data_IF_796317138491
#
_entry.id   IF_796317138491
#
_cell.length_a   1.000
_cell.length_b   1.000
_cell.length_c   1.000
_cell.angle_alpha   90.00
_cell.angle_beta   90.00
_cell.angle_gamma   90.00
#
_symmetry.space_group_name_H-M   'P 1'
#
loop_
_entity.id
_entity.type
_entity.pdbx_description
1 polymer ?
#
# COMPACT_ATOMS: atom_id res chain seq x y z
N UNK A 1 13.35 -36.59 -7.18
CA UNK A 1 13.31 -36.72 -5.94
C UNK A 1 11.93 -35.48 -5.64
N UNK A 2 10.91 -36.61 -5.48
CA UNK A 2 9.48 -35.79 -4.57
C UNK A 2 10.19 -35.23 -3.29
N UNK A 3 10.73 -33.84 -2.91
CA UNK A 3 10.46 -33.25 -1.46
C UNK A 3 9.55 -34.28 -0.72
N UNK A 4 10.01 -34.61 0.64
CA UNK A 4 9.21 -35.54 1.51
C UNK A 4 8.30 -34.01 2.28
N UNK A 5 7.68 -33.38 1.53
CA UNK A 5 6.40 -32.43 1.98
C UNK A 5 4.85 -32.80 1.79
N UNK A 6 4.24 -32.29 2.51
CA UNK A 6 2.91 -32.88 2.42
C UNK A 6 1.90 -32.00 0.77
N UNK A 7 1.15 -32.77 0.09
CA UNK A 7 0.96 -32.40 -1.01
C UNK A 7 0.30 -30.88 -1.03
N UNK A 8 -0.35 -30.39 0.16
CA UNK A 8 -0.65 -29.16 0.17
C UNK A 8 0.67 -28.20 0.14
N UNK A 9 1.52 -28.26 0.53
CA UNK A 9 3.01 -27.58 0.84
C UNK A 9 3.88 -26.76 -0.54
N UNK A 10 3.91 -27.91 -1.39
CA UNK A 10 4.30 -27.54 -2.93
C UNK A 10 3.54 -26.38 -3.21
N UNK A 11 1.95 -26.31 -4.01
CA UNK A 11 1.23 -25.50 -3.92
C UNK A 11 1.70 -24.03 -3.92
N UNK A 12 1.72 -24.26 -2.31
CA UNK A 12 1.91 -22.84 -1.25
C UNK A 12 3.16 -22.05 -1.76
N UNK A 13 4.62 -23.17 -1.26
CA UNK A 13 5.55 -22.99 -1.28
C UNK A 13 6.11 -22.34 -2.56
N UNK A 14 5.71 -22.79 -3.88
CA UNK A 14 5.54 -22.66 -4.84
C UNK A 14 4.96 -20.97 -5.02
N UNK A 15 3.79 -20.71 -4.66
CA UNK A 15 2.92 -19.48 -4.93
C UNK A 15 3.43 -18.08 -4.13
N UNK A 16 4.12 -18.74 -2.97
CA UNK A 16 5.27 -17.65 -2.55
C UNK A 16 6.40 -17.13 -3.01
N UNK A 17 7.31 -17.90 -3.85
CA UNK A 17 8.17 -17.60 -4.45
C UNK A 17 8.20 -16.90 -5.90
N UNK A 18 7.37 -17.61 -6.99
CA UNK A 18 7.04 -17.47 -8.15
C UNK A 18 6.27 -16.21 -8.22
N UNK A 19 5.25 -15.65 -7.21
CA UNK A 19 4.57 -14.35 -7.44
C UNK A 19 5.52 -13.07 -7.00
N UNK A 20 5.95 -13.34 -6.25
CA UNK A 20 7.63 -12.51 -6.35
C UNK A 20 8.33 -12.26 -7.26
N UNK A 21 9.34 -13.29 -7.85
CA UNK A 21 9.79 -13.26 -8.96
C UNK A 21 9.38 -12.89 -9.95
N UNK A 22 8.02 -13.02 -10.30
CA UNK A 22 7.29 -12.78 -11.81
C UNK A 22 7.00 -11.15 -11.33
N UNK A 23 6.01 -11.18 -10.34
CA UNK A 23 6.03 -9.64 -10.09
C UNK A 23 7.04 -8.72 -9.79
N UNK A 24 8.49 -9.19 -9.63
CA UNK A 24 9.59 -8.40 -9.48
C UNK A 24 9.96 -7.95 -11.08
N UNK A 25 10.25 -9.40 -11.82
CA UNK A 25 10.26 -9.47 -13.46
C UNK A 25 9.50 -8.16 -14.25
N UNK A 26 8.33 -8.16 -13.88
CA UNK A 26 7.63 -7.61 -14.58
C UNK A 26 7.48 -5.77 -14.44
N UNK A 27 7.89 -5.45 -12.98
CA UNK A 27 7.84 -4.45 -12.59
C UNK A 27 9.78 -3.82 -13.20
N UNK A 28 10.26 -4.70 -13.34
CA UNK A 28 11.84 -4.14 -13.49
C UNK A 28 12.14 -3.94 -14.94
N UNK A 29 11.28 -4.32 -16.03
CA UNK A 29 10.52 -4.81 -17.17
C UNK A 29 9.66 -3.07 -17.53
N UNK A 30 9.09 -2.96 -17.03
CA UNK A 30 8.07 -1.80 -16.99
C UNK A 30 9.34 -0.35 -16.29
N UNK A 31 10.17 -0.47 -15.43
CA UNK A 31 10.86 0.76 -14.55
C UNK A 31 12.23 0.75 -15.77
N UNK A 32 12.93 -0.27 -16.77
CA UNK A 32 13.86 -0.15 -17.87
C UNK A 32 13.33 0.22 -18.94
N UNK A 33 12.34 -0.07 -19.58
CA UNK A 33 11.73 -0.04 -21.01
C UNK A 33 10.62 0.75 -21.21
N UNK A 34 9.28 0.54 -20.15
CA UNK A 34 8.41 1.17 -19.95
C UNK A 34 8.25 2.66 -20.12
N UNK A 35 8.66 2.46 -18.29
CA UNK A 35 8.98 3.88 -17.97
C UNK A 35 9.72 5.27 -18.44
N UNK A 36 10.92 4.65 -19.15
CA UNK A 36 11.75 5.40 -19.62
C UNK A 36 11.02 5.81 -21.35
N UNK A 37 10.37 5.06 -21.87
CA UNK A 37 10.13 5.32 -23.00
C UNK A 37 8.92 5.80 -23.40
N UNK A 38 7.81 6.32 -22.37
CA UNK A 38 6.68 7.37 -21.97
C UNK A 38 6.95 8.63 -21.38
N UNK A 39 8.46 8.55 -20.35
CA UNK A 39 9.09 9.64 -19.53
C UNK A 39 7.86 9.31 -18.42
N UNK A 40 7.38 8.32 -17.90
CA UNK A 40 6.48 7.75 -17.05
C UNK A 40 7.67 7.85 -15.61
N UNK A 41 7.37 8.08 -13.94
CA UNK A 41 7.54 7.93 -13.13
C UNK A 41 7.72 6.42 -12.93
N UNK A 42 8.58 6.00 -12.39
CA UNK A 42 8.90 4.44 -11.88
C UNK A 42 8.63 4.90 -9.95
N UNK A 43 9.28 5.44 -9.33
CA UNK A 43 9.09 5.25 -8.21
C UNK A 43 9.85 4.37 -7.58
N UNK A 44 9.86 3.92 -5.84
CA UNK A 44 10.33 2.98 -5.63
C UNK A 44 9.73 1.80 -5.90
N UNK A 45 10.03 0.52 -6.56
CA UNK A 45 9.77 -0.69 -6.70
C UNK A 45 8.91 -1.41 -5.53
N UNK A 46 7.59 -2.09 -5.93
CA UNK A 46 6.84 -2.67 -4.61
C UNK A 46 7.58 -3.56 -3.56
N UNK A 47 7.02 -3.45 -2.67
CA UNK A 47 7.77 -4.15 -1.62
C UNK A 47 7.17 -5.51 -0.76
N UNK A 48 7.52 -6.63 -0.71
CA UNK A 48 6.80 -7.38 0.14
C UNK A 48 6.61 -6.92 1.57
N UNK A 49 5.01 -6.81 2.06
CA UNK A 49 4.70 -6.22 3.09
C UNK A 49 5.17 -7.31 4.31
N UNK A 50 4.01 -8.52 3.88
CA UNK A 50 4.15 -10.03 4.76
C UNK A 50 2.93 -11.03 3.88
N UNK A 51 3.01 -12.46 5.06
CA UNK A 51 2.07 -12.93 4.06
C UNK A 51 1.13 -13.28 5.58
N UNK A 52 -0.08 -13.74 5.14
CA UNK A 52 -1.05 -13.83 6.05
C UNK A 52 -1.95 -15.40 5.38
N UNK A 53 -1.09 -16.52 5.88
CA UNK A 53 -1.88 -17.69 5.71
C UNK A 53 -1.59 -17.94 4.00
N UNK A 54 -2.54 -18.19 3.51
CA UNK A 54 -2.50 -18.04 1.83
C UNK A 54 -2.58 -16.64 0.93
N UNK A 55 -2.68 -15.94 1.42
CA UNK A 55 -2.25 -14.24 1.01
C UNK A 55 -0.71 -13.81 1.24
N UNK A 56 -0.83 -13.11 0.10
CA UNK A 56 0.59 -12.54 -0.52
C UNK A 56 0.04 -10.83 0.02
N UNK A 57 0.49 -10.32 0.99
CA UNK A 57 0.26 -8.62 0.69
C UNK A 57 1.75 -7.78 0.27
N UNK A 58 1.87 -7.25 -0.61
CA UNK A 58 2.40 -6.12 -1.01
C UNK A 58 2.53 -4.66 -0.97
N UNK A 59 3.15 -3.91 -0.69
CA UNK A 59 3.04 -2.40 -0.47
C UNK A 59 3.90 -1.67 -1.83
N UNK A 60 3.32 -0.77 -2.17
CA UNK A 60 3.89 0.38 -2.85
C UNK A 60 3.46 2.01 -2.45
N UNK A 61 4.79 2.48 -2.11
CA UNK A 61 4.68 4.19 -1.77
C UNK A 61 4.64 4.58 -3.18
N UNK A 62 3.69 5.45 -3.27
CA UNK A 62 3.11 6.45 -4.55
C UNK A 62 4.65 7.61 -4.51
N UNK A 63 4.87 8.29 -5.58
CA UNK A 63 5.39 9.10 -5.75
C UNK A 63 4.87 10.35 -6.89
N UNK A 64 3.79 9.13 -7.84
CA UNK A 64 2.94 9.78 -8.64
C UNK A 64 1.78 8.52 -8.97
N UNK A 65 0.72 9.49 -9.30
CA UNK A 65 -0.44 8.88 -9.16
C UNK A 65 -0.07 7.51 -10.23
N UNK A 66 0.10 8.21 -11.33
CA UNK A 66 0.77 7.00 -12.63
C UNK A 66 1.11 6.18 -12.38
N UNK A 67 2.01 5.72 -11.40
CA UNK A 67 2.19 4.60 -10.99
C UNK A 67 1.50 3.49 -10.44
N UNK A 68 0.19 3.90 -9.71
CA UNK A 68 -1.13 2.72 -9.86
C UNK A 68 -1.23 1.77 -10.99
N UNK A 69 -1.44 2.78 -12.24
CA UNK A 69 -1.79 2.08 -13.33
C UNK A 69 -0.13 0.77 -13.51
N UNK A 70 1.02 1.52 -13.35
CA UNK A 70 1.94 0.90 -14.22
C UNK A 70 1.93 -0.74 -12.94
N UNK A 71 2.21 -0.52 -11.51
CA UNK A 71 1.67 -1.11 -10.20
C UNK A 71 0.44 -2.74 -11.06
N UNK A 72 -0.49 -2.03 -11.22
CA UNK A 72 -1.70 -2.97 -11.58
C UNK A 72 -1.41 -3.79 -12.70
N UNK A 73 -0.72 -3.17 -13.73
CA UNK A 73 -0.82 -3.75 -14.99
C UNK A 73 0.30 -4.57 -14.66
N UNK A 74 1.03 -4.68 -14.02
CA UNK A 74 2.60 -5.95 -13.32
C UNK A 74 1.96 -6.76 -12.66
N UNK A 75 1.41 -6.39 -11.95
CA UNK A 75 0.67 -7.24 -10.83
C UNK A 75 -0.67 -8.21 -11.91
N UNK A 76 -0.97 -7.46 -12.43
CA UNK A 76 -2.20 -8.30 -13.42
C UNK A 76 -1.76 -9.03 -14.63
N UNK A 77 -0.39 -8.94 -14.95
CA UNK A 77 0.58 -9.60 -16.17
C UNK A 77 1.10 -10.83 -15.06
N UNK A 78 1.82 -10.80 -14.13
CA UNK A 78 2.41 -11.29 -13.05
C UNK A 78 1.44 -12.37 -12.44
N UNK A 79 0.39 -12.06 -11.63
CA UNK A 79 -0.90 -13.35 -11.48
C UNK A 79 -1.60 -14.62 -13.03
N UNK A 80 -1.44 -13.68 -14.06
CA UNK A 80 -2.24 -14.37 -15.26
C UNK A 80 -0.97 -15.28 -15.79
N UNK A 81 0.58 -15.25 -15.76
CA UNK A 81 1.43 -15.92 -15.93
C UNK A 81 1.29 -16.90 -15.16
N UNK A 82 1.17 -16.68 -13.29
CA UNK A 82 1.71 -17.87 -12.59
C UNK A 82 0.31 -18.94 -12.54
N UNK A 83 -0.84 -17.87 -12.48
CA UNK A 83 -2.00 -18.83 -12.87
C UNK A 83 -2.17 -19.75 -13.83
N UNK A 84 -1.96 -19.73 -15.32
CA UNK A 84 -1.43 -20.40 -16.40
C UNK A 84 -0.51 -21.60 -15.25
N UNK A 85 0.42 -21.59 -15.04
CA UNK A 85 1.24 -22.72 -14.65
C UNK A 85 0.71 -23.46 -12.99
N UNK A 86 -0.02 -22.90 -12.40
CA UNK A 86 -0.81 -23.36 -11.35
C UNK A 86 -2.03 -24.03 -11.47
N UNK A 87 -2.39 -23.77 -12.67
CA UNK A 87 -3.93 -24.26 -12.96
C UNK A 87 -3.12 -26.00 -13.56
N UNK A 88 -2.18 -25.75 -14.82
CA UNK A 88 -1.44 -26.82 -15.69
C UNK A 88 -1.14 -28.35 -13.94
N UNK A 89 -0.52 -27.47 -13.02
CA UNK A 89 -0.14 -28.77 -11.95
C UNK A 89 -1.02 -29.08 -11.02
N UNK A 90 -1.89 -27.96 -10.52
CA UNK A 90 -2.98 -27.95 -9.67
C UNK A 90 -4.58 -27.29 -10.09
N UNK A 91 -5.06 -28.07 -11.32
CA UNK A 91 -6.18 -27.54 -11.82
C UNK A 91 -7.52 -27.63 -11.08
N UNK A 92 -7.63 -27.68 -9.05
CA UNK A 92 -8.61 -26.65 -8.43
C UNK A 92 -8.48 -25.64 -7.58
N UNK A 93 -6.60 -25.19 -8.35
CA UNK A 93 -6.43 -24.16 -7.65
C UNK A 93 -6.50 -22.80 -8.44
N UNK A 94 -6.87 -21.56 -8.01
CA UNK A 94 -6.31 -20.07 -8.49
C UNK A 94 -6.11 -19.17 -7.40
N UNK A 95 -6.28 -18.35 -8.06
CA UNK A 95 -5.72 -17.01 -7.40
C UNK A 95 -6.74 -15.43 -7.37
N UNK A 96 -7.09 -14.73 -6.56
CA UNK A 96 -7.59 -13.48 -6.69
C UNK A 96 -6.74 -12.79 -5.90
N UNK A 97 -7.32 -11.69 -6.48
CA UNK A 97 -6.72 -10.24 -6.36
C UNK A 97 -7.29 -8.96 -5.71
N UNK A 98 -6.63 -8.06 -5.12
CA UNK A 98 -7.29 -7.26 -4.39
C UNK A 98 -6.36 -6.31 -4.26
N UNK A 99 -6.39 -4.74 -4.81
CA UNK A 99 -5.88 -3.73 -4.28
C UNK A 99 -6.60 -2.51 -3.35
N UNK A 100 -6.06 -1.71 -2.86
CA UNK A 100 -6.42 -0.07 -1.92
C UNK A 100 -5.19 0.63 -1.96
N UNK A 101 -5.92 1.63 -2.09
CA UNK A 101 -5.10 2.63 -1.30
C UNK A 101 -5.34 3.08 0.45
N UNK A 102 -4.06 3.09 0.86
CA UNK A 102 -4.17 3.97 2.86
C UNK A 102 -3.40 5.19 2.73
N UNK A 103 -3.88 6.47 3.62
CA UNK A 103 -3.07 7.22 3.46
C UNK A 103 -2.33 7.48 4.64
N UNK A 104 -1.14 7.68 4.66
CA UNK A 104 -0.50 7.87 5.95
C UNK A 104 0.16 9.20 6.13
N UNK A 105 0.81 9.77 7.40
CA UNK A 105 0.14 9.00 8.73
C UNK A 105 -1.03 9.68 9.38
N UNK A 106 -2.20 10.07 8.71
CA UNK A 106 -3.24 10.97 9.12
C UNK A 106 -4.50 10.44 9.32
N UNK A 107 -4.90 8.89 8.75
CA UNK A 107 -6.06 7.96 8.83
C UNK A 107 -5.44 6.58 9.38
N UNK A 108 -4.42 6.53 8.92
CA UNK A 108 -3.45 4.99 8.92
C UNK A 108 -2.19 5.08 9.69
N UNK A 109 -1.55 4.57 10.38
CA UNK A 109 -0.19 4.34 11.08
C UNK A 109 -0.03 3.54 10.59
N UNK A 110 2.00 3.54 10.40
CA UNK A 110 2.93 2.59 10.99
C UNK A 110 3.06 2.07 12.14
N UNK A 111 3.41 0.66 12.33
CA UNK A 111 3.99 0.30 13.45
C UNK A 111 5.52 -0.39 13.40
N UNK A 112 5.73 0.02 14.14
CA UNK A 112 7.21 -0.65 14.13
C UNK A 112 7.46 -1.50 15.18
N UNK A 113 7.47 -2.97 14.76
CA UNK A 113 7.92 -4.18 16.10
C UNK A 113 9.06 -4.51 15.95
N UNK A 114 10.13 -4.72 17.25
CA UNK A 114 11.02 -5.64 17.37
C UNK A 114 10.97 -7.02 16.88
N UNK A 115 11.91 -7.59 16.37
CA UNK A 115 11.85 -8.80 15.36
C UNK A 115 11.74 -10.03 16.48
N UNK A 116 11.97 -9.80 17.83
CA UNK A 116 12.82 -10.53 18.79
C UNK A 116 12.45 -9.78 19.98
N UNK A 117 11.95 -10.45 20.98
CA UNK A 117 11.37 -10.23 22.22
C UNK A 117 12.73 -10.53 23.13
N UNK A 118 13.92 -9.83 23.23
CA UNK A 118 15.08 -9.76 23.90
C UNK A 118 14.72 -9.19 25.65
N UNK A 119 15.00 -9.42 26.46
CA UNK A 119 14.97 -8.84 27.81
C UNK A 119 14.97 -7.18 27.10
N UNK A 120 13.44 -6.93 27.42
CA UNK A 120 13.65 -5.47 27.43
C UNK A 120 14.35 -5.00 29.31
N UNK A 121 15.05 -3.97 29.05
CA UNK A 121 15.45 -3.40 30.24
C UNK A 121 14.50 -3.05 31.06
N UNK A 122 14.24 -3.05 32.19
CA UNK A 122 12.88 -2.59 32.66
C UNK A 122 12.80 -0.85 33.65
N UNK A 123 13.81 -0.34 32.76
CA UNK A 123 14.08 1.22 32.48
C UNK A 123 13.86 1.80 31.13
N UNK A 124 12.96 1.26 30.20
CA UNK A 124 12.76 1.84 29.04
C UNK A 124 10.99 1.86 29.62
N UNK A 125 10.82 3.42 29.86
CA UNK A 125 9.69 4.08 30.41
C UNK A 125 8.35 3.56 29.44
N UNK A 126 7.43 2.78 29.60
CA UNK A 126 6.40 1.59 29.05
C UNK A 126 4.97 2.79 28.73
N UNK A 127 5.45 4.37 29.56
CA UNK A 127 4.36 4.71 29.30
C UNK A 127 3.57 5.72 28.45
N UNK A 128 4.17 5.58 27.55
CA UNK A 128 3.64 6.58 26.27
C UNK A 128 4.33 5.62 24.78
N UNK A 129 3.12 4.47 24.67
CA UNK A 129 3.55 3.84 23.27
C UNK A 129 3.12 4.31 21.73
N UNK A 130 2.56 5.87 21.67
CA UNK A 130 2.33 6.82 20.46
C UNK A 130 4.28 7.43 20.50
N UNK A 131 5.22 7.42 21.37
CA UNK A 131 6.30 7.81 21.53
C UNK A 131 7.12 6.94 21.43
N UNK A 132 6.62 5.89 21.69
CA UNK A 132 8.06 4.85 21.54
C UNK A 132 7.58 4.47 20.14
N UNK A 133 6.49 3.90 19.25
CA UNK A 133 6.28 3.99 17.93
C UNK A 133 7.44 4.70 17.21
N UNK A 134 7.27 5.98 17.12
CA UNK A 134 7.52 6.96 16.38
C UNK A 134 9.10 6.88 16.34
N UNK A 135 9.67 6.83 17.77
CA UNK A 135 11.18 6.49 18.19
C UNK A 135 11.44 5.73 16.70
N UNK A 136 11.09 4.22 17.40
CA UNK A 136 10.95 3.21 16.20
C UNK A 136 10.43 3.22 14.80
N UNK A 137 10.06 4.49 13.91
CA UNK A 137 9.86 4.79 13.07
C UNK A 137 11.28 5.21 12.63
N UNK A 138 11.60 6.56 13.21
CA UNK A 138 12.37 7.13 12.61
C UNK A 138 14.11 6.07 12.72
N UNK A 139 14.13 5.61 13.56
CA UNK A 139 15.20 4.40 13.68
C UNK A 139 15.31 3.40 12.76
N UNK A 140 13.74 3.16 12.30
CA UNK A 140 13.46 1.83 10.94
C UNK A 140 13.49 2.95 9.71
N UNK A 141 13.33 4.50 9.53
CA UNK A 141 13.80 5.00 8.13
C UNK A 141 14.82 5.53 8.35
N UNK A 142 15.98 5.61 8.98
CA UNK A 142 17.48 6.15 9.18
C UNK A 142 18.06 5.14 8.61
N UNK A 143 18.12 4.07 7.81
CA UNK A 143 18.76 3.27 7.18
C UNK A 143 19.91 2.54 8.05
N UNK A 144 20.51 3.48 9.08
CA UNK A 144 21.25 2.64 10.21
C UNK A 144 21.13 1.72 10.74
N UNK A 145 19.63 0.97 10.79
CA UNK A 145 19.73 0.37 12.13
C UNK A 145 18.09 -0.09 12.02
N UNK A 146 17.79 -0.61 10.72
CA UNK A 146 16.16 -1.47 10.65
C UNK A 146 16.69 -2.61 11.24
N UNK A 147 17.93 -3.80 11.16
CA UNK A 147 17.76 -5.08 11.22
C UNK A 147 17.12 -5.15 12.84
N UNK A 148 16.63 -6.15 12.79
CA UNK A 148 15.42 -6.59 13.71
C UNK A 148 14.34 -5.60 14.09
N UNK A 149 14.03 -4.96 13.25
CA UNK A 149 12.80 -4.32 13.26
C UNK A 149 11.33 -4.57 11.88
N UNK A 150 10.29 -4.88 12.20
CA UNK A 150 9.45 -4.76 11.37
C UNK A 150 8.43 -4.14 11.54
N UNK A 151 7.91 -3.99 10.02
CA UNK A 151 6.94 -2.58 9.95
C UNK A 151 5.61 -3.31 9.29
N UNK A 152 4.43 -3.07 10.36
CA UNK A 152 3.27 -3.41 10.39
C UNK A 152 2.47 -1.78 9.82
N UNK A 153 1.41 -1.74 9.31
CA UNK A 153 0.31 -0.76 9.01
C UNK A 153 -0.79 -1.40 9.40
N UNK A 154 -1.40 -0.18 10.09
CA UNK A 154 -2.96 -0.65 10.61
C UNK A 154 -3.87 0.99 10.83
N UNK A 155 -5.41 0.73 10.49
CA UNK A 155 -5.99 1.98 9.98
C UNK A 155 -7.30 1.17 9.57
N UNK A 156 -8.01 2.27 9.54
CA UNK A 156 -9.61 2.07 8.74
C UNK A 156 -9.63 1.59 6.99
N UNK A 157 -8.53 2.11 6.40
CA UNK A 157 -7.96 1.97 5.69
C UNK A 157 -7.29 0.59 4.51
N UNK A 158 -6.68 -0.09 5.64
CA UNK A 158 -6.12 -0.99 5.74
C UNK A 158 -7.27 -2.36 6.36
N UNK A 159 -8.18 -1.83 6.77
CA UNK A 159 -9.31 -2.95 7.78
C UNK A 159 -10.36 -2.94 6.11
N UNK A 160 -10.38 -1.90 5.77
CA UNK A 160 -11.51 -1.97 4.46
C UNK A 160 -10.70 -2.51 3.25
N UNK A 161 -9.10 -2.69 3.26
CA UNK A 161 -8.59 -3.76 1.93
C UNK A 161 -8.31 -5.08 2.35
N UNK A 162 -8.50 -5.36 3.65
CA UNK A 162 -8.88 -6.61 3.52
C UNK A 162 -10.58 -7.23 3.57
N UNK A 163 -11.52 -6.46 4.15
CA UNK A 163 -13.02 -6.69 3.74
C UNK A 163 -13.27 -6.63 2.14
N UNK A 164 -12.24 -6.04 1.03
CA UNK A 164 -12.51 -5.79 0.20
C UNK A 164 -12.10 -7.02 -0.55
N UNK A 165 -10.74 -7.75 0.29
CA UNK A 165 -10.15 -8.99 -0.66
C UNK A 165 -11.10 -10.17 -0.18
N UNK A 166 -12.29 -10.51 0.65
CA UNK A 166 -13.71 -11.11 0.28
C UNK A 166 -14.48 -11.12 -0.72
N UNK A 167 -14.87 -10.16 -1.88
CA UNK A 167 -15.10 -9.73 -2.59
C UNK A 167 -14.62 -10.40 -3.86
N UNK A 168 -13.24 -10.61 -3.83
CA UNK A 168 -12.39 -10.70 -5.18
C UNK A 168 -12.77 -11.96 -5.51
N UNK A 169 -12.70 -12.67 -7.15
CA UNK A 169 -12.60 -13.95 -7.45
C UNK A 169 -11.60 -14.02 -8.20
N UNK A 170 -11.19 -15.03 -8.94
CA UNK A 170 -10.30 -15.58 -10.01
C UNK A 170 -10.29 -14.19 -11.20
N UNK A 171 -11.72 -14.08 -11.17
CA UNK A 171 -11.90 -13.31 -12.35
C UNK A 171 -12.19 -11.59 -12.01
N UNK A 172 -12.77 -11.46 -10.70
CA UNK A 172 -12.51 -9.94 -10.14
C UNK A 172 -11.59 -9.64 -9.17
N UNK A 173 -10.82 -9.08 -9.77
CA UNK A 173 -9.85 -8.00 -9.27
C UNK A 173 -10.38 -6.55 -8.70
N UNK A 174 -10.75 -6.73 -7.36
CA UNK A 174 -11.62 -5.99 -6.40
C UNK A 174 -10.36 -5.15 -6.33
N UNK A 175 -10.65 -3.52 -6.22
CA UNK A 175 -10.42 -1.91 -6.03
C UNK A 175 -10.81 -1.17 -5.19
N UNK A 176 -10.10 -0.27 -4.27
CA UNK A 176 -10.80 0.47 -3.74
C UNK A 176 -11.60 1.50 -4.00
N UNK A 177 -12.68 2.33 -4.23
CA UNK A 177 -13.02 3.38 -4.42
C UNK A 177 -11.88 4.71 -4.90
N UNK A 178 -11.04 5.15 -3.86
CA UNK A 178 -9.76 6.22 -4.23
C UNK A 178 -8.87 5.25 -4.98
N UNK A 179 -8.43 3.87 -5.19
CA UNK A 179 -7.52 3.29 -6.55
C UNK A 179 -8.56 3.45 -7.61
N UNK A 180 -9.45 3.25 -7.65
CA UNK A 180 -10.81 3.36 -8.68
C UNK A 180 -10.21 4.78 -9.58
N UNK A 181 -10.51 6.05 -8.69
CA UNK A 181 -10.01 7.54 -8.98
C UNK A 181 -8.82 7.47 -9.62
N UNK A 182 -7.72 7.06 -8.76
CA UNK A 182 -6.05 7.55 -9.30
C UNK A 182 -6.46 6.62 -10.23
N UNK A 183 -6.59 5.69 -10.89
CA UNK A 183 -6.28 4.47 -11.81
C UNK A 183 -7.08 5.57 -13.36
N UNK A 184 -8.00 6.01 -13.15
CA UNK A 184 -9.10 6.49 -14.32
C UNK A 184 -7.70 7.81 -14.37
N UNK A 185 -7.34 8.75 -13.69
CA UNK A 185 -6.53 9.84 -13.92
C UNK A 185 -5.00 9.52 -14.74
N UNK A 186 -4.60 7.89 -13.89
CA UNK A 186 -3.79 7.48 -14.99
C UNK A 186 -3.93 6.81 -16.38
N UNK A 187 -5.04 6.24 -16.27
CA UNK A 187 -5.48 5.37 -17.58
C UNK A 187 -6.20 6.59 -18.73
N UNK A 188 -6.57 7.96 -18.39
CA UNK A 188 -6.77 9.24 -19.22
C UNK A 188 -5.30 9.62 -19.79
N UNK A 189 -3.96 9.34 -18.70
CA UNK A 189 -2.92 9.98 -19.68
C UNK A 189 -2.42 8.73 -20.33
N UNK A 190 -3.02 7.64 -20.98
CA UNK A 190 -2.35 6.08 -21.39
C UNK A 190 -1.79 6.61 -23.10
N UNK A 191 -2.01 7.40 -22.97
CA UNK A 191 -1.80 7.89 -24.56
C UNK A 191 -0.41 7.47 -24.97
N UNK A 192 0.36 8.00 -23.92
CA UNK A 192 2.08 7.95 -24.03
C UNK A 192 2.18 6.90 -23.82
N UNK A 193 1.37 5.41 -22.94
CA UNK A 193 2.03 3.90 -22.70
C UNK A 193 1.58 3.09 -23.79
N UNK A 194 0.28 4.14 -25.03
CA UNK A 194 -0.10 2.76 -25.78
C UNK A 194 1.16 2.21 -27.21
N UNK A 195 2.47 2.65 -26.51
CA UNK A 195 3.50 1.93 -27.65
C UNK A 195 3.84 0.86 -27.15
N UNK A 196 3.15 0.46 -25.50
CA UNK A 196 3.71 -0.51 -24.67
C UNK A 196 2.26 -1.64 -24.79
N UNK A 197 3.30 -2.57 -24.07
CA UNK A 197 2.60 -3.82 -24.31
C UNK A 197 0.97 -4.08 -23.12
N UNK A 198 0.51 -3.09 -22.77
CA UNK A 198 -0.36 -2.80 -21.45
C UNK A 198 -1.76 -2.77 -22.26
N UNK A 199 -2.50 -3.49 -22.43
CA UNK A 199 -3.97 -3.32 -22.18
C UNK A 199 -4.80 -2.62 -21.71
N UNK A 200 -5.75 -2.08 -21.88
CA UNK A 200 -6.79 -1.19 -21.32
C UNK A 200 -7.43 -1.51 -19.91
N UNK A 201 -7.52 -0.75 -18.80
CA UNK A 201 -8.16 -0.91 -17.23
C UNK A 201 -9.77 -1.05 -18.10
N UNK A 202 -9.91 -2.25 -18.26
CA UNK A 202 -11.05 -2.12 -18.09
C UNK A 202 -12.19 -2.16 -16.65
N UNK A 203 -12.77 -1.19 -16.62
CA UNK A 203 -13.72 -0.57 -14.83
C UNK A 203 -14.81 -1.39 -15.05
N UNK A 204 -15.22 -2.21 -13.93
CA UNK A 204 -16.64 -2.77 -14.00
C UNK A 204 -17.20 -2.32 -12.36
N UNK A 205 -18.15 -2.21 -11.89
CA UNK A 205 -19.10 -1.59 -11.21
C UNK A 205 -20.23 -2.98 -10.49
N UNK A 206 -19.77 -3.63 -9.38
CA UNK A 206 -20.62 -4.56 -8.97
C UNK A 206 -21.97 -4.12 -7.94
N UNK A 207 -22.35 -2.63 -7.58
CA UNK A 207 -23.07 -1.90 -6.83
C UNK A 207 -22.61 -1.50 -5.79
N UNK A 208 -22.90 -1.74 -4.62
CA UNK A 208 -22.62 -1.72 -2.89
C UNK A 208 -23.24 -2.59 -2.55
N UNK A 209 -22.16 -3.25 -1.08
CA UNK A 209 -22.12 -3.96 -0.89
C UNK A 209 -22.09 -3.53 0.88
N UNK A 210 -22.79 -3.53 2.01
CA UNK A 210 -22.02 -3.54 3.35
C UNK A 210 -20.96 -4.33 3.45
N UNK A 211 -19.70 -3.59 4.05
CA UNK A 211 -18.78 -4.10 4.49
C UNK A 211 -18.68 -4.27 6.31
N UNK A 212 -18.36 -4.75 6.80
CA UNK A 212 -18.55 -5.00 8.54
C UNK A 212 -17.44 -4.29 9.39
N UNK A 213 -18.00 -3.54 9.80
CA UNK A 213 -17.11 -2.46 10.11
C UNK A 213 -16.20 -0.93 9.35
N UNK A 214 -16.55 -1.40 8.21
CA UNK A 214 -16.10 -0.15 6.96
C UNK A 214 -17.53 0.60 6.82
N UNK A 215 -17.11 2.27 6.46
CA UNK A 215 -17.88 3.52 6.60
C UNK A 215 -19.21 3.08 7.76
N UNK A 216 -19.29 2.99 8.62
CA UNK A 216 -20.02 3.65 9.86
C UNK A 216 -21.26 2.46 9.23
N UNK A 217 -21.03 1.42 8.84
CA UNK A 217 -21.83 0.66 8.07
C UNK A 217 -22.64 0.69 6.55
N UNK A 218 -22.37 1.64 5.91
CA UNK A 218 -23.05 2.02 4.92
C UNK A 218 -22.80 0.88 3.90
N UNK A 219 -22.75 0.93 2.55
CA UNK A 219 -22.81 0.04 1.65
C UNK A 219 -21.58 0.56 0.60
N UNK A 220 -20.57 -0.01 0.56
CA UNK A 220 -19.66 0.41 0.09
C UNK A 220 -19.25 -0.01 -1.98
N UNK A 221 -18.75 0.95 -2.32
CA UNK A 221 -18.92 0.35 -3.70
C UNK A 221 -17.82 -0.60 -4.37
N UNK A 222 -18.50 -1.37 -5.03
CA UNK A 222 -16.96 -2.37 -5.13
C UNK A 222 -17.15 -2.04 -7.05
N UNK A 223 -15.57 -1.97 -6.77
CA UNK A 223 -15.07 -1.86 -8.34
C UNK A 223 -13.96 -2.86 -8.58
N UNK A 224 -14.31 -3.33 -9.91
CA UNK A 224 -13.13 -4.11 -9.98
C UNK A 224 -12.59 -4.13 -11.75
N UNK A 225 -11.06 -5.10 -11.91
CA UNK A 225 -11.06 -4.68 -13.12
C UNK A 225 -10.89 -6.25 -13.54
N UNK A 226 -11.49 -6.78 -15.03
CA UNK A 226 -11.47 -8.31 -15.21
C UNK A 226 -9.95 -8.92 -15.67
N UNK A 227 -9.62 -9.60 -15.04
CA UNK A 227 -8.65 -11.00 -15.05
C UNK A 227 -8.86 -11.50 -15.93
N UNK A 228 -10.22 -11.72 -16.84
CA UNK A 228 -10.01 -12.14 -17.84
C UNK A 228 -10.02 -13.87 -17.92
N UNK A 229 -10.87 -14.44 -17.67
CA UNK A 229 -11.30 -16.13 -17.56
C UNK A 229 -12.40 -15.68 -18.72
N UNK A 230 -12.08 -15.73 -20.26
CA UNK A 230 -13.01 -16.01 -21.50
C UNK A 230 -13.12 -17.33 -21.40
N UNK A 231 -13.82 -18.08 -20.22
CA UNK A 231 -15.15 -19.10 -20.76
C UNK A 231 -16.21 -18.61 -21.46
N UNK A 232 -17.09 -19.42 -22.29
CA UNK A 232 -18.15 -19.38 -22.59
C UNK A 232 -19.67 -19.12 -21.83
N UNK A 233 -18.97 -19.34 -20.62
CA UNK A 233 -20.19 -19.29 -19.74
C UNK A 233 -20.14 -18.13 -18.68
N UNK A 234 -18.81 -17.51 -18.56
CA UNK A 234 -18.56 -16.34 -17.83
C UNK A 234 -19.15 -14.81 -19.06
N UNK A 235 -19.41 -15.54 -20.35
CA UNK A 235 -19.51 -14.30 -21.49
C UNK A 235 -21.15 -14.34 -21.12
N UNK A 236 -21.82 -15.39 -20.97
CA UNK A 236 -23.27 -15.88 -21.52
C UNK A 236 -23.71 -14.86 -19.88
N UNK A 237 -23.19 -15.31 -18.70
CA UNK A 237 -23.56 -14.54 -17.54
C UNK A 237 -23.35 -12.91 -17.56
N UNK A 238 -22.39 -12.65 -18.26
CA UNK A 238 -22.59 -11.21 -18.71
C UNK A 238 -23.41 -10.56 -19.20
N UNK A 239 -24.02 -11.23 -20.20
CA UNK A 239 -24.94 -10.66 -20.43
C UNK A 239 -26.88 -11.33 -20.42
N UNK A 240 -26.39 -12.05 -19.35
CA UNK A 240 -27.77 -12.03 -18.62
C UNK A 240 -27.69 -10.83 -17.39
N UNK A 241 -26.62 -10.86 -16.89
CA UNK A 241 -26.39 -9.73 -15.68
C UNK A 241 -26.21 -8.20 -16.13
N UNK A 242 -26.13 -8.00 -17.38
CA UNK A 242 -26.05 -6.84 -17.95
C UNK A 242 -24.74 -6.47 -17.53
N UNK A 243 -23.42 -7.04 -16.85
CA UNK A 243 -21.91 -6.61 -16.59
C UNK A 243 -21.44 -6.00 -17.74
N UNK A 244 -21.07 -4.71 -17.76
CA UNK A 244 -20.35 -4.12 -19.09
C UNK A 244 -19.26 -3.35 -18.28
N UNK A 245 -17.95 -3.24 -19.23
CA UNK A 245 -17.50 -2.21 -18.89
C UNK A 245 -17.98 -0.74 -18.50
N UNK A 246 -17.22 0.11 -17.59
CA UNK A 246 -17.45 1.74 -17.58
C UNK A 246 -16.53 2.41 -18.08
N UNK A 247 -17.27 3.45 -18.51
CA UNK A 247 -16.07 4.26 -19.24
C UNK A 247 -15.77 5.27 -17.90
N UNK A 248 -14.80 5.70 -18.11
CA UNK A 248 -13.89 6.68 -17.25
C UNK A 248 -14.42 7.85 -16.61
N UNK A 249 -15.27 8.66 -17.14
CA UNK A 249 -15.67 9.72 -17.00
C UNK A 249 -17.15 9.44 -16.10
N UNK A 250 -17.57 8.11 -16.33
CA UNK A 250 -18.62 7.77 -15.27
C UNK A 250 -17.73 6.70 -13.66
N UNK A 251 -17.16 6.46 -13.96
CA UNK A 251 -16.02 6.09 -13.25
C UNK A 251 -15.40 7.33 -11.85
N UNK A 252 -15.02 8.28 -12.92
CA UNK A 252 -14.16 9.15 -12.06
C UNK A 252 -15.48 10.19 -11.11
N UNK A 253 -16.61 10.44 -11.79
CA UNK A 253 -17.47 10.65 -11.25
C UNK A 253 -18.34 10.31 -10.54
N UNK A 254 -18.95 9.20 -10.37
CA UNK A 254 -18.90 8.02 -8.87
C UNK A 254 -18.45 8.58 -7.97
N UNK A 255 -16.64 8.04 -8.24
CA UNK A 255 -16.18 8.15 -6.99
C UNK A 255 -15.97 9.36 -6.02
N UNK A 256 -15.11 10.46 -7.24
CA UNK A 256 -15.86 12.04 -6.80
C UNK A 256 -16.97 12.26 -6.05
N UNK A 257 -18.37 11.77 -6.58
CA UNK A 257 -19.45 12.06 -5.89
C UNK A 257 -19.70 11.17 -4.38
N UNK A 258 -18.98 9.61 -4.54
CA UNK A 258 -19.22 9.08 -3.36
C UNK A 258 -18.05 9.70 -1.93
N UNK A 259 -17.01 10.08 -2.61
CA UNK A 259 -15.94 10.45 -1.54
C UNK A 259 -16.45 11.50 -1.01
N UNK A 260 -16.79 12.71 -1.33
CA UNK A 260 -17.33 14.18 -1.65
C UNK A 260 -18.48 13.79 -0.33
N UNK A 261 -19.61 12.70 -0.59
CA UNK A 261 -20.89 12.24 -0.05
C UNK A 261 -20.63 12.01 1.83
N UNK A 262 -18.82 11.21 1.80
CA UNK A 262 -18.91 10.34 2.82
C UNK A 262 -17.34 11.32 3.45
N UNK A 263 -16.94 12.55 3.99
CA UNK A 263 -16.06 13.20 4.05
C UNK A 263 -15.61 12.49 5.42
N UNK A 264 -16.38 12.04 6.79
CA UNK A 264 -15.80 11.76 8.13
C UNK A 264 -14.74 9.96 7.46
N UNK A 265 -15.01 9.40 6.53
CA UNK A 265 -14.42 8.05 6.37
C UNK A 265 -13.52 7.96 5.26
N UNK A 266 -13.99 9.47 4.00
CA UNK A 266 -13.06 9.17 3.01
C UNK A 266 -12.61 10.54 2.85
N UNK A 267 -11.10 10.95 2.09
CA UNK A 267 -10.45 11.99 1.82
C UNK A 267 -10.10 11.75 0.41
N UNK A 268 -10.09 13.02 -0.14
CA UNK A 268 -9.80 12.61 -1.94
C UNK A 268 -8.30 12.80 -2.02
N UNK A 269 -7.42 11.57 -2.76
CA UNK A 269 -6.60 11.14 -2.51
C UNK A 269 -5.28 11.66 -2.66
N UNK A 270 -4.41 11.81 -2.23
CA UNK A 270 -2.96 13.10 -2.45
C UNK A 270 -2.03 12.47 -2.34
N UNK A 271 -0.63 12.68 -3.13
CA UNK A 271 0.17 12.54 -3.24
C UNK A 271 1.27 13.67 -3.06
N UNK A 272 2.26 13.99 -2.49
CA UNK A 272 3.30 15.23 -2.20
C UNK A 272 3.91 15.38 -3.59
N UNK A 273 3.68 16.26 -4.46
CA UNK A 273 4.39 16.70 -5.44
C UNK A 273 3.92 16.04 -6.78
N UNK A 274 2.83 15.63 -6.46
CA UNK A 274 2.09 14.68 -7.93
C UNK A 274 1.56 15.96 -8.54
N UNK A 275 1.23 16.03 -10.44
CA UNK A 275 0.68 16.80 -10.91
C UNK A 275 -0.91 17.66 -10.61
N UNK A 276 -1.47 15.92 -10.07
CA UNK A 276 -2.87 16.25 -10.35
C UNK A 276 -3.73 16.09 -8.96
N UNK A 277 -2.81 15.44 -7.78
CA UNK A 277 -3.54 14.78 -6.69
C UNK A 277 -2.24 15.11 -5.88
N UNK A 278 -2.27 16.96 -5.56
CA UNK A 278 -1.26 17.27 -4.68
C UNK A 278 -1.70 18.10 -3.31
N UNK A 279 -3.24 18.17 -3.90
CA UNK A 279 -3.50 18.92 -2.69
C UNK A 279 -4.22 18.57 -1.26
N UNK A 280 -3.04 18.68 -0.33
CA UNK A 280 -3.83 18.04 0.45
C UNK A 280 -4.74 18.78 1.55
N UNK A 281 -5.41 18.40 2.26
CA UNK A 281 -6.81 18.74 3.02
C UNK A 281 -6.13 19.88 4.05
N UNK A 282 -6.66 20.87 4.40
CA UNK A 282 -6.16 21.77 5.44
C UNK A 282 -6.70 21.36 6.93
N UNK A 283 -7.67 20.32 7.45
CA UNK A 283 -7.62 19.04 8.50
C UNK A 283 -6.45 18.30 8.32
N UNK A 284 -6.00 17.61 7.22
CA UNK A 284 -4.40 16.78 7.37
C UNK A 284 -3.09 17.69 7.69
N UNK A 285 -3.60 18.57 7.41
CA UNK A 285 -2.50 19.81 7.12
C UNK A 285 -1.97 19.57 8.91
N UNK A 286 -3.26 20.29 9.39
CA UNK A 286 -2.73 20.35 10.54
C UNK A 286 -3.04 19.63 11.78
N UNK A 287 -3.22 18.35 11.43
CA UNK A 287 -2.99 17.05 11.92
C UNK A 287 -1.45 16.62 11.81
N UNK A 288 -0.93 16.95 10.59
CA UNK A 288 0.12 16.63 10.61
C UNK A 288 1.33 17.37 11.45
N UNK A 289 0.50 18.88 11.44
CA UNK A 289 1.20 19.73 12.55
C UNK A 289 1.34 19.75 14.46
N UNK A 290 0.25 19.15 14.48
CA UNK A 290 0.19 18.53 15.46
C UNK A 290 1.17 17.12 16.27
N UNK A 291 1.09 16.36 14.94
CA UNK A 291 1.51 15.12 15.44
C UNK A 291 3.47 15.66 15.09
N UNK A 292 3.78 16.63 14.08
CA UNK A 292 5.15 16.98 14.38
C UNK A 292 5.53 17.57 15.90
N UNK A 293 4.41 18.73 15.91
CA UNK A 293 5.03 19.41 17.30
C UNK A 293 5.00 18.57 18.80
N UNK A 294 3.76 17.69 18.71
CA UNK A 294 4.00 16.26 19.52
C UNK A 294 5.29 15.89 19.94
N UNK A 295 6.17 15.50 18.12
CA UNK A 295 7.14 14.29 18.93
C UNK A 295 8.69 15.13 18.85
N UNK A 296 8.57 16.39 18.70
CA UNK A 296 9.81 17.41 18.69
C UNK A 296 9.64 17.85 20.14
N UNK A 297 8.40 17.91 21.04
CA UNK A 297 7.92 18.40 22.26
C UNK A 297 8.44 17.10 23.58
N UNK A 298 8.21 15.98 23.26
CA UNK A 298 8.35 14.95 23.71
C UNK A 298 9.62 14.70 23.93
N UNK A 299 10.51 14.33 22.46
CA UNK A 299 11.94 14.02 22.49
C UNK A 299 12.36 15.27 22.85
N UNK A 300 12.40 16.91 22.97
CA UNK A 300 12.87 17.50 23.80
C UNK A 300 12.93 17.38 25.46
N UNK A 301 11.49 17.20 25.81
CA UNK A 301 11.81 16.46 27.15
C UNK A 301 12.24 15.54 27.65
N UNK A 302 11.88 14.15 27.03
CA UNK A 302 12.75 12.93 27.12
C UNK A 302 14.42 13.08 27.33
N UNK A 303 15.24 14.10 26.34
CA UNK A 303 16.43 14.06 26.07
C UNK A 303 16.62 15.41 27.30
N UNK A 304 15.90 16.23 27.90
CA UNK A 304 16.09 16.71 29.14
C UNK A 304 16.06 15.74 30.03
N UNK A 305 15.19 14.76 30.83
CA UNK A 305 15.09 14.04 31.80
C UNK A 305 16.55 12.86 31.44
N UNK A 306 17.32 12.73 30.50
CA UNK A 306 18.26 11.92 29.95
C UNK A 306 19.39 12.53 30.68
N UNK A 307 19.80 13.91 30.79
CA UNK A 307 20.60 14.40 31.26
C UNK A 307 20.35 14.56 32.71
N UNK A 308 21.45 13.90 33.82
CA UNK A 308 21.37 13.53 35.05
C UNK A 308 21.30 14.92 35.68
N UNK A 309 20.55 14.56 37.00
CA UNK A 309 20.92 15.29 38.23
C UNK A 309 22.57 14.99 38.72
N UNK A 310 23.53 14.95 38.39
CA UNK A 310 24.66 15.15 38.43
C UNK A 310 25.66 16.38 38.33
N UNK A 311 25.22 17.09 39.33
CA UNK A 311 26.59 18.27 39.65
C UNK A 311 27.19 17.86 40.62
N UNK A 312 28.04 17.18 39.84
CA UNK A 312 29.49 16.30 40.35
C UNK A 312 29.89 15.27 39.36
N UNK A 313 31.67 15.60 38.94
CA UNK A 313 32.52 14.56 38.48
C UNK A 313 32.11 13.85 36.77
N UNK A 314 32.70 14.90 35.79
CA UNK A 314 33.44 13.82 35.12
C UNK A 314 34.07 15.04 34.13
N UNK A 315 35.33 15.18 33.69
CA UNK A 315 36.04 15.98 33.21
C UNK A 315 36.61 14.50 31.49
N UNK A 316 36.48 15.05 30.57
CA UNK A 316 37.14 13.68 29.49
C UNK A 316 36.65 12.43 29.35
N UNK A 317 35.37 12.41 27.76
CA UNK A 317 35.83 12.14 26.84
C UNK A 317 35.16 12.76 25.53
N UNK A 318 35.86 13.27 24.64
CA UNK A 318 34.97 14.10 23.40
C UNK A 318 35.25 13.01 22.23
N UNK A 319 34.32 12.15 21.95
CA UNK A 319 34.35 11.55 20.86
C UNK A 319 33.02 11.24 20.36
N UNK A 320 31.80 11.69 19.75
CA UNK A 320 30.52 11.15 19.23
C UNK A 320 30.50 12.82 18.34
N UNK A 321 31.09 13.03 16.84
CA UNK A 321 30.79 13.83 16.03
C UNK A 321 29.45 13.43 15.58
N UNK A 322 28.18 14.13 15.73
CA UNK A 322 27.51 14.57 14.95
C UNK A 322 26.59 13.61 13.97
N UNK A 323 25.77 12.72 14.28
CA UNK A 323 24.64 12.71 13.25
C UNK A 323 23.50 14.08 12.81
N UNK A 324 24.14 14.21 11.76
CA UNK A 324 23.14 15.16 11.06
C UNK A 324 21.60 14.59 11.06
N UNK A 325 20.41 15.44 11.75
CA UNK A 325 18.94 14.95 11.92
C UNK A 325 18.60 14.56 10.33
N UNK A 326 17.70 14.14 10.16
CA UNK A 326 17.23 13.62 9.00
C UNK A 326 15.75 14.89 9.24
N UNK A 327 15.74 15.19 7.92
CA UNK A 327 14.73 16.13 7.47
C UNK A 327 13.36 15.46 7.57
N UNK A 328 12.36 16.45 9.02
CA UNK A 328 11.05 16.18 8.97
C UNK A 328 10.37 15.69 8.16
N UNK A 329 10.61 16.21 6.78
CA UNK A 329 10.02 15.67 5.61
C UNK A 329 9.67 14.33 5.35
N UNK A 330 10.63 12.89 6.22
CA UNK A 330 10.87 11.70 5.60
C UNK A 330 9.78 11.50 6.78
N UNK A 331 9.61 11.81 8.04
CA UNK A 331 8.72 11.21 8.79
C UNK A 331 7.27 11.79 8.85
N UNK A 332 7.14 13.20 8.51
CA UNK A 332 5.70 14.11 8.34
C UNK A 332 5.53 14.26 7.20
N UNK A 333 6.09 14.39 6.35
CA UNK A 333 5.72 15.00 4.96
C UNK A 333 5.00 16.13 4.78
N UNK A 334 6.33 17.37 4.54
CA UNK A 334 5.71 18.72 4.38
C UNK A 334 6.11 19.01 2.81
N UNK A 335 5.52 20.15 2.24
CA UNK A 335 6.10 20.30 1.18
C UNK A 335 7.17 21.08 1.05
N UNK A 336 7.87 20.73 -0.14
CA UNK A 336 8.77 21.63 -0.17
C UNK A 336 8.22 23.03 -1.07
N UNK A 337 8.79 24.23 -0.27
CA UNK A 337 8.41 25.78 -0.80
C UNK A 337 9.29 26.03 -1.67
#
# INVERSE_FOLDING_TARGET
MEAPAEPWFSPLSEFYREVERLFSKEWGHYAENVATSCGWPTGNAPEFWKGAGDELLYTKELSDHREVLACICCWAKAINEYRGRLRERFPSLDLKSTAWVAGFPVHNAEVIFRAAVEKLDEQEDEDDPIYENLQLLEKFYSRRNSRGLARDFIGPSIDTGFRLSTLATPRRFVISVELALLLVAAERNRHQIMKTKYDAIKFHYAGRVPLKGVIGGLSYPVFWIDMHLHDKLSLSEDDLMGVQARNTDQVSRFCEEFINSNPDYFFHPYIVGDLQFNNIPESHQERLGKLNSFWESERKRRRGEALPLSDADAKLQDSDQGSAPIAPEKLFGRPNE
#
